data_IF_969053814857
#
_entry.id   IF_969053814857
#
_cell.length_a   1.000
_cell.length_b   1.000
_cell.length_c   1.000
_cell.angle_alpha   90.00
_cell.angle_beta   90.00
_cell.angle_gamma   90.00
#
_symmetry.space_group_name_H-M   'P 1'
#
loop_
_entity.id
_entity.type
_entity.pdbx_description
1 polymer ?
#
# COMPACT_ATOMS: atom_id res chain seq x y z
N UNK A 1 -16.15 52.64 -76.46
CA UNK A 1 -16.33 51.37 -76.30
C UNK A 1 -16.64 50.91 -75.23
N UNK A 2 -17.68 50.87 -74.31
CA UNK A 2 -17.99 50.61 -72.91
C UNK A 2 -18.24 49.30 -72.67
N UNK A 3 -17.20 48.30 -71.59
CA UNK A 3 -17.18 47.28 -71.37
C UNK A 3 -17.27 46.97 -69.85
N UNK A 4 -17.85 46.43 -68.93
CA UNK A 4 -18.47 47.00 -67.43
C UNK A 4 -17.70 45.54 -67.04
N UNK A 5 -16.79 45.87 -65.74
CA UNK A 5 -16.02 45.18 -65.23
C UNK A 5 -17.37 44.98 -63.63
N UNK A 6 -18.20 43.79 -63.78
CA UNK A 6 -18.73 43.58 -62.76
C UNK A 6 -17.88 42.68 -61.34
N UNK A 7 -18.11 43.17 -60.32
CA UNK A 7 -17.40 42.65 -58.80
C UNK A 7 -17.90 40.73 -58.63
N UNK A 8 -16.79 40.48 -58.57
CA UNK A 8 -17.49 39.21 -57.80
C UNK A 8 -16.96 39.19 -56.38
N UNK A 9 -17.61 39.14 -55.39
CA UNK A 9 -17.71 39.57 -53.66
C UNK A 9 -16.98 37.74 -53.37
N UNK A 10 -16.21 37.70 -53.11
CA UNK A 10 -15.93 36.18 -52.53
C UNK A 10 -16.23 36.70 -51.32
N UNK A 11 -17.39 35.44 -50.64
CA UNK A 11 -17.34 35.57 -49.35
C UNK A 11 -16.54 34.47 -48.59
N UNK A 12 -15.81 34.76 -47.66
CA UNK A 12 -14.52 33.48 -46.85
C UNK A 12 -15.69 33.20 -45.74
N UNK A 13 -16.30 32.15 -45.67
CA UNK A 13 -17.15 31.88 -44.80
C UNK A 13 -16.44 31.14 -43.53
N UNK A 14 -15.79 31.68 -42.28
CA UNK A 14 -14.85 30.91 -41.26
C UNK A 14 -15.95 29.82 -40.56
N UNK A 15 -15.19 28.86 -41.00
CA UNK A 15 -15.86 27.44 -40.34
C UNK A 15 -15.08 27.73 -38.95
N UNK A 16 -15.96 27.88 -38.12
CA UNK A 16 -14.74 27.29 -36.53
C UNK A 16 -15.45 26.31 -36.07
N UNK A 17 -14.46 25.34 -36.75
CA UNK A 17 -14.49 23.80 -36.29
C UNK A 17 -14.29 23.73 -34.92
N UNK A 18 -15.81 23.51 -33.60
CA UNK A 18 -15.80 23.34 -32.36
C UNK A 18 -15.42 21.57 -32.27
N UNK A 19 -13.51 21.43 -32.57
CA UNK A 19 -13.53 19.86 -32.00
C UNK A 19 -13.71 19.74 -30.45
N UNK A 20 -14.81 19.08 -30.57
CA UNK A 20 -15.37 18.42 -28.75
C UNK A 20 -14.06 17.84 -28.33
N UNK A 21 -13.64 18.38 -27.16
CA UNK A 21 -12.28 17.94 -26.16
C UNK A 21 -13.41 17.06 -25.61
N UNK A 22 -12.89 15.52 -25.94
CA UNK A 22 -13.25 14.22 -25.12
C UNK A 22 -12.17 14.27 -23.73
N UNK A 23 -13.21 14.77 -22.89
CA UNK A 23 -13.09 14.62 -21.78
C UNK A 23 -13.52 13.14 -21.27
N UNK A 24 -11.77 12.35 -21.22
CA UNK A 24 -12.24 11.02 -20.76
C UNK A 24 -13.01 11.15 -19.40
N UNK A 25 -14.04 10.65 -19.49
CA UNK A 25 -14.78 10.05 -18.10
C UNK A 25 -13.93 9.38 -17.75
N UNK A 26 -13.53 9.24 -16.84
CA UNK A 26 -13.17 8.20 -15.63
C UNK A 26 -14.62 7.69 -15.08
N UNK A 27 -15.19 6.43 -15.31
CA UNK A 27 -16.39 6.15 -15.70
C UNK A 27 -16.90 5.74 -14.15
N UNK A 28 -17.33 6.22 -13.64
CA UNK A 28 -17.44 6.08 -11.83
C UNK A 28 -18.96 5.12 -12.28
N UNK A 29 -18.61 4.07 -11.09
CA UNK A 29 -19.66 3.04 -10.72
C UNK A 29 -20.78 3.25 -11.13
N UNK A 30 -22.04 2.76 -11.64
CA UNK A 30 -23.15 2.88 -11.37
C UNK A 30 -23.61 3.10 -10.15
N UNK A 31 -24.27 4.03 -9.91
CA UNK A 31 -24.87 4.39 -8.44
C UNK A 31 -25.94 3.08 -8.03
N UNK A 32 -26.75 2.64 -8.79
CA UNK A 32 -27.07 1.14 -8.31
C UNK A 32 -26.16 0.25 -7.81
N UNK A 33 -25.64 0.13 -8.95
CA UNK A 33 -24.45 -1.00 -8.74
C UNK A 33 -23.48 -0.81 -6.87
N UNK A 34 -23.69 0.23 -6.52
CA UNK A 34 -23.23 1.07 -5.34
C UNK A 34 -24.32 0.41 -4.23
N UNK A 35 -25.30 0.75 -4.21
CA UNK A 35 -26.21 0.99 -3.76
C UNK A 35 -26.73 -0.62 -2.79
N UNK A 36 -26.85 -1.31 -4.36
CA UNK A 36 -27.08 -3.17 -4.17
C UNK A 36 -25.46 -3.31 -3.80
N UNK A 37 -24.45 -3.25 -4.10
CA UNK A 37 -23.58 -4.19 -2.97
C UNK A 37 -23.28 -3.66 -1.64
N UNK A 38 -23.43 -2.21 -1.47
CA UNK A 38 -23.98 -1.76 -0.18
C UNK A 38 -24.88 -2.44 0.79
N UNK A 39 -25.91 -2.99 0.17
CA UNK A 39 -26.82 -4.00 0.80
C UNK A 39 -26.47 -5.51 0.99
N UNK A 40 -25.72 -5.78 -0.19
CA UNK A 40 -25.45 -7.12 0.15
C UNK A 40 -23.93 -7.54 1.13
N UNK A 41 -23.06 -6.49 1.00
CA UNK A 41 -22.13 -6.46 1.60
C UNK A 41 -22.13 -5.78 3.17
N UNK A 42 -22.08 -4.74 2.96
CA UNK A 42 -21.93 -3.81 4.55
C UNK A 42 -23.42 -4.10 5.09
N UNK A 43 -24.55 -4.02 5.13
CA UNK A 43 -25.58 -4.21 5.74
C UNK A 43 -25.38 -5.81 6.00
N UNK A 44 -25.08 -6.51 5.10
CA UNK A 44 -25.11 -8.43 5.61
C UNK A 44 -24.37 -8.68 6.29
N UNK A 45 -23.29 -7.91 6.34
CA UNK A 45 -22.05 -8.17 7.66
C UNK A 45 -22.55 -7.29 8.80
N UNK A 46 -23.40 -6.55 8.82
CA UNK A 46 -23.77 -5.94 10.05
C UNK A 46 -22.86 -4.51 10.06
N UNK A 47 -22.15 -3.89 8.86
CA UNK A 47 -21.13 -3.02 8.74
C UNK A 47 -19.47 -3.85 9.15
N UNK A 48 -19.65 -4.93 9.14
CA UNK A 48 -18.13 -5.37 9.43
C UNK A 48 -17.20 -5.31 8.74
N UNK A 49 -17.94 -5.48 7.03
CA UNK A 49 -17.00 -4.99 5.91
C UNK A 49 -17.89 -4.48 5.19
N UNK A 50 -16.98 -3.13 5.03
CA UNK A 50 -16.79 -2.08 4.22
C UNK A 50 -16.76 -1.80 2.82
N UNK A 51 -17.20 -1.03 2.03
CA UNK A 51 -16.86 -0.98 0.39
C UNK A 51 -15.92 0.29 0.37
N UNK A 52 -14.50 0.05 0.38
CA UNK A 52 -13.74 1.52 0.45
C UNK A 52 -13.51 1.76 -1.55
N UNK A 53 -13.84 1.13 -2.16
CA UNK A 53 -13.85 1.65 -3.17
C UNK A 53 -14.30 0.81 -4.37
N UNK A 54 -14.88 1.16 -5.50
CA UNK A 54 -15.58 0.92 -6.62
C UNK A 54 -14.81 1.53 -7.62
N UNK A 55 -14.37 0.44 -8.72
CA UNK A 55 -13.89 1.00 -10.04
C UNK A 55 -14.27 -0.40 -10.47
N UNK A 56 -13.88 1.13 -12.49
CA UNK A 56 -14.40 0.11 -13.45
C UNK A 56 -12.92 -0.32 -13.64
N UNK A 57 -12.99 -1.46 -14.08
CA UNK A 57 -12.12 -2.28 -14.90
C UNK A 57 -11.44 -2.17 -16.07
N UNK A 58 -10.85 -2.87 -16.77
CA UNK A 58 -10.52 -3.04 -18.00
C UNK A 58 -11.86 -3.31 -19.09
N UNK A 59 -12.81 -4.57 -18.06
CA UNK A 59 -13.79 -4.92 -18.86
C UNK A 59 -14.78 -4.34 -18.73
N UNK A 60 -15.31 -3.83 -18.99
CA UNK A 60 -16.63 -2.73 -19.37
C UNK A 60 -18.15 -3.25 -18.51
N UNK A 61 -18.27 -4.44 -18.16
CA UNK A 61 -19.05 -4.92 -17.77
C UNK A 61 -18.34 -5.20 -15.98
N UNK A 62 -17.40 -5.21 -15.71
CA UNK A 62 -16.73 -5.70 -13.95
C UNK A 62 -16.15 -4.58 -13.97
N UNK A 63 -16.66 -4.26 -12.05
CA UNK A 63 -16.23 -3.11 -11.57
C UNK A 63 -15.45 -4.13 -10.09
N UNK A 64 -14.49 -3.51 -9.93
CA UNK A 64 -13.67 -3.72 -8.65
C UNK A 64 -13.79 -3.39 -7.57
N UNK A 65 -13.98 -4.12 -6.61
CA UNK A 65 -15.00 -3.57 -5.19
C UNK A 65 -13.28 -4.18 -4.08
N UNK A 66 -13.07 -2.93 -3.43
CA UNK A 66 -12.30 -3.29 -2.75
C UNK A 66 -13.25 -2.65 -1.32
N UNK A 67 -12.97 -3.69 -0.17
CA UNK A 67 -13.08 -3.95 0.94
C UNK A 67 -12.66 -3.46 2.31
N UNK A 68 -13.06 -2.96 3.32
CA UNK A 68 -12.27 -2.64 4.65
C UNK A 68 -11.00 -3.81 5.02
N UNK A 69 -11.39 -4.87 4.91
CA UNK A 69 -10.25 -5.58 5.28
C UNK A 69 -9.37 -5.75 4.26
N UNK A 70 -9.27 -5.22 2.68
CA UNK A 70 -8.21 -5.01 1.95
C UNK A 70 -8.57 -6.38 1.01
N UNK A 71 -9.34 -6.77 1.01
CA UNK A 71 -9.68 -8.11 -0.04
C UNK A 71 -10.05 -7.31 -1.24
N UNK A 72 -10.14 -7.69 -2.32
CA UNK A 72 -10.46 -7.39 -3.58
C UNK A 72 -11.49 -8.59 -3.99
N UNK A 73 -12.83 -7.83 -4.99
CA UNK A 73 -13.69 -8.67 -5.08
C UNK A 73 -14.14 -7.83 -6.40
N UNK A 74 -14.36 -8.79 -7.52
CA UNK A 74 -14.97 -8.31 -8.56
C UNK A 74 -16.32 -8.66 -8.92
N UNK A 75 -17.50 -7.44 -9.18
CA UNK A 75 -18.62 -7.49 -9.49
C UNK A 75 -19.00 -7.07 -10.86
N UNK A 76 -20.36 -8.13 -11.41
CA UNK A 76 -20.88 -7.89 -12.56
C UNK A 76 -21.23 -6.71 -12.32
N UNK A 77 -21.42 -6.05 -13.60
CA UNK A 77 -23.15 -4.48 -13.44
C UNK A 77 -23.80 -4.44 -12.89
N UNK A 78 -24.48 -5.56 -12.70
CA UNK A 78 -25.67 -5.85 -12.28
C UNK A 78 -25.97 -5.76 -10.78
N UNK A 79 -24.69 -6.33 -10.27
CA UNK A 79 -24.46 -6.62 -8.72
C UNK A 79 -24.78 -8.12 -8.19
N UNK A 80 -25.67 -8.70 -8.96
CA UNK A 80 -26.17 -9.88 -8.87
C UNK A 80 -24.97 -11.13 -8.83
N UNK A 81 -23.63 -10.73 -9.42
CA UNK A 81 -22.75 -11.61 -9.05
C UNK A 81 -20.94 -11.31 -8.46
N UNK A 82 -21.16 -11.93 -7.64
CA UNK A 82 -19.11 -11.57 -7.24
C UNK A 82 -18.31 -12.61 -7.32
N UNK A 83 -17.02 -12.62 -7.78
CA UNK A 83 -15.87 -12.97 -7.52
C UNK A 83 -14.56 -12.59 -6.96
N UNK A 84 -14.40 -13.59 -6.32
CA UNK A 84 -13.05 -13.28 -5.63
C UNK A 84 -11.57 -13.42 -6.09
N UNK A 85 -10.58 -12.79 -6.00
CA UNK A 85 -8.96 -13.07 -6.79
C UNK A 85 -9.22 -12.31 -7.24
N UNK A 86 -7.84 -12.58 -8.14
CA UNK A 86 -6.82 -11.39 -8.69
C UNK A 86 -7.46 -11.43 -10.49
N UNK A 87 -7.28 -9.99 -10.54
CA UNK A 87 -7.52 -9.89 -12.15
C UNK A 87 -5.82 -9.61 -12.83
N UNK A 88 -6.39 -10.64 -14.05
CA UNK A 88 -4.48 -10.73 -14.71
C UNK A 88 -4.99 -10.53 -16.05
N UNK A 89 -4.01 -9.51 -16.18
CA UNK A 89 -3.79 -9.36 -18.14
C UNK A 89 -3.06 -9.77 -18.71
N UNK A 90 -3.65 -10.37 -19.95
CA UNK A 90 -2.25 -11.05 -20.68
C UNK A 90 -1.41 -9.73 -21.21
N UNK A 91 0.18 -9.90 -21.32
CA UNK A 91 0.42 -9.09 -21.83
C UNK A 91 1.61 -10.21 -23.18
N UNK A 92 2.28 -9.26 -23.69
CA UNK A 92 3.45 -9.85 -24.91
C UNK A 92 4.44 -10.03 -23.95
N UNK A 93 4.57 -10.36 -22.67
CA UNK A 93 5.54 -10.62 -21.28
C UNK A 93 5.46 -11.36 -20.82
N UNK A 94 3.83 -11.71 -20.44
CA UNK A 94 3.15 -12.21 -19.65
C UNK A 94 1.78 -12.40 -19.14
N UNK A 95 1.80 -12.72 -17.67
CA UNK A 95 0.51 -11.87 -16.92
C UNK A 95 0.79 -10.63 -15.98
N UNK A 96 0.27 -9.38 -16.42
CA UNK A 96 0.19 -8.80 -15.58
C UNK A 96 -1.32 -8.83 -14.47
N UNK A 97 -0.79 -8.55 -12.85
CA UNK A 97 -1.77 -8.67 -11.66
C UNK A 97 -2.13 -7.43 -11.90
N UNK A 98 -3.50 -7.03 -11.89
CA UNK A 98 -3.75 -5.62 -12.00
C UNK A 98 -4.25 -5.11 -10.86
N UNK A 99 -4.90 -6.39 -9.72
CA UNK A 99 -5.29 -5.92 -8.70
C UNK A 99 -4.43 -5.60 -7.45
N UNK A 100 -2.92 -6.28 -8.04
CA UNK A 100 -1.95 -6.40 -6.99
C UNK A 100 -1.50 -4.66 -7.05
N UNK A 101 -1.85 -3.89 -7.98
CA UNK A 101 -1.80 -2.06 -8.26
C UNK A 101 -2.33 -1.47 -7.08
N UNK A 102 -3.56 -2.02 -7.20
CA UNK A 102 -4.67 -1.30 -6.35
C UNK A 102 -4.02 -1.44 -4.99
N UNK A 103 -3.50 -2.81 -4.62
CA UNK A 103 -2.73 -3.39 -3.41
C UNK A 103 -1.99 -2.78 -3.00
N UNK A 104 -1.01 -2.20 -3.71
CA UNK A 104 0.20 -1.56 -3.53
C UNK A 104 -0.08 -0.24 -3.29
N UNK A 105 -0.81 0.74 -4.06
CA UNK A 105 -1.35 2.15 -3.71
C UNK A 105 -1.91 2.21 -2.17
N UNK A 106 -2.96 1.46 -1.72
CA UNK A 106 -2.95 1.14 -0.62
C UNK A 106 -2.70 1.17 0.10
N UNK A 107 -1.17 0.32 0.26
CA UNK A 107 0.17 -0.10 1.20
C UNK A 107 0.34 1.35 1.06
N UNK A 108 0.59 2.00 0.07
CA UNK A 108 2.02 3.01 0.46
C UNK A 108 1.18 4.33 1.05
N UNK A 109 -0.44 4.32 0.55
CA UNK A 109 -1.24 4.87 1.17
C UNK A 109 -1.26 5.10 2.41
N UNK A 110 -1.05 3.98 3.46
CA UNK A 110 -1.24 3.60 4.10
C UNK A 110 -0.06 3.87 5.03
N UNK A 111 1.00 2.89 4.68
CA UNK A 111 2.59 3.60 5.13
C UNK A 111 2.82 5.18 5.30
N UNK A 112 2.10 5.94 4.21
CA UNK A 112 2.76 7.30 4.33
C UNK A 112 1.97 8.23 5.56
N UNK A 113 0.83 7.70 6.07
CA UNK A 113 0.01 8.63 6.84
C UNK A 113 0.52 7.89 8.29
N UNK A 114 1.35 6.84 8.56
CA UNK A 114 2.38 6.76 10.23
C UNK A 114 2.87 8.27 10.10
N UNK A 115 3.12 8.70 11.50
CA UNK A 115 3.69 9.40 11.89
C UNK A 115 5.11 9.20 11.76
N UNK A 116 6.24 10.01 11.20
CA UNK A 116 8.06 9.32 11.55
C UNK A 116 8.07 9.15 13.27
N UNK A 117 7.50 10.04 13.82
CA UNK A 117 7.90 9.86 15.29
C UNK A 117 7.48 8.56 16.43
N UNK A 118 6.25 7.84 15.03
CA UNK A 118 5.81 6.19 15.64
C UNK A 118 6.54 5.30 15.20
N UNK A 119 7.75 5.64 14.42
CA UNK A 119 9.02 4.63 13.79
C UNK A 119 10.09 4.45 14.78
N UNK A 120 10.73 3.52 14.47
CA UNK A 120 12.65 3.92 14.94
C UNK A 120 13.04 3.63 13.60
N UNK A 121 13.88 4.72 12.94
CA UNK A 121 14.25 4.91 11.75
C UNK A 121 15.23 4.32 11.92
N UNK A 122 16.05 3.35 11.54
CA UNK A 122 17.59 3.28 11.10
C UNK A 122 17.88 4.28 9.99
N UNK A 123 18.88 5.61 9.50
CA UNK A 123 19.81 6.12 8.60
C UNK A 123 20.80 5.85 8.19
N UNK A 124 21.02 5.54 6.77
CA UNK A 124 22.33 4.86 6.17
C UNK A 124 23.18 6.64 6.37
N UNK A 125 24.52 6.57 7.04
CA UNK A 125 25.13 7.68 7.03
C UNK A 125 25.50 8.18 5.51
N UNK A 126 25.40 7.34 4.01
CA UNK A 126 25.07 7.84 2.89
C UNK A 126 23.93 8.50 2.46
N UNK A 127 24.13 8.55 0.98
CA UNK A 127 22.52 8.80 0.29
C UNK A 127 21.80 7.75 0.46
N UNK A 128 20.07 8.13 0.74
CA UNK A 128 19.19 7.19 0.60
C UNK A 128 18.94 6.70 -0.94
N UNK A 129 19.45 5.14 -1.16
CA UNK A 129 18.95 5.18 -2.27
C UNK A 129 17.27 4.10 -2.29
N UNK A 130 17.16 3.90 -0.94
CA UNK A 130 15.87 3.63 -1.12
C UNK A 130 15.54 3.52 0.65
N UNK A 131 13.78 3.16 0.87
CA UNK A 131 13.72 3.11 1.82
C UNK A 131 12.85 2.16 2.50
N UNK A 132 12.83 0.97 2.75
CA UNK A 132 11.95 0.00 3.66
C UNK A 132 11.34 0.24 5.06
N UNK A 133 9.64 -0.04 5.12
CA UNK A 133 9.36 -0.16 6.43
C UNK A 133 9.11 -2.00 6.58
N UNK A 134 9.34 -2.04 7.98
CA UNK A 134 9.17 -3.43 8.37
C UNK A 134 8.26 -3.54 8.99
N UNK A 135 7.71 -4.34 9.35
CA UNK A 135 6.66 -4.31 10.44
C UNK A 135 7.77 -5.75 11.48
N UNK A 136 8.16 -5.81 12.83
CA UNK A 136 9.09 -6.16 13.04
C UNK A 136 8.35 -7.29 14.35
N UNK A 137 9.15 -8.08 15.28
CA UNK A 137 8.64 -8.86 16.90
C UNK A 137 10.16 -8.43 16.98
N UNK A 138 9.80 -8.72 18.33
CA UNK A 138 11.77 -8.51 18.85
C UNK A 138 11.71 -10.08 19.24
N UNK A 139 10.67 -10.91 19.71
CA UNK A 139 11.32 -12.30 19.84
C UNK A 139 10.94 -13.25 18.45
N UNK A 140 10.53 -12.66 17.19
CA UNK A 140 10.90 -13.38 16.01
C UNK A 140 12.10 -13.31 15.73
N UNK A 141 12.64 -14.74 15.63
CA UNK A 141 13.87 -15.02 14.80
C UNK A 141 14.49 -15.04 13.94
N UNK A 142 13.58 -14.28 12.64
CA UNK A 142 14.11 -13.56 11.28
C UNK A 142 14.04 -12.01 11.54
N UNK A 143 13.15 -11.78 12.48
CA UNK A 143 13.46 -10.26 12.92
C UNK A 143 14.90 -9.78 13.68
N UNK A 144 15.38 -10.74 14.15
CA UNK A 144 16.65 -10.60 14.69
C UNK A 144 17.94 -10.80 13.58
N UNK A 145 17.17 -11.47 12.55
CA UNK A 145 18.15 -11.82 11.16
C UNK A 145 18.61 -10.93 10.78
N UNK A 146 17.16 -9.90 10.31
CA UNK A 146 17.06 -8.79 9.53
C UNK A 146 17.94 -7.32 10.48
N UNK A 147 17.92 -7.83 11.94
CA UNK A 147 18.29 -6.62 12.37
C UNK A 147 19.86 -6.52 12.50
N UNK A 148 20.25 -7.94 12.66
CA UNK A 148 21.76 -8.25 12.45
C UNK A 148 22.43 -7.20 11.19
N UNK A 149 21.61 -7.99 10.46
CA UNK A 149 22.53 -7.38 9.20
C UNK A 149 22.10 -5.96 8.98
N UNK A 150 21.94 -4.95 9.56
CA UNK A 150 21.25 -3.92 9.75
C UNK A 150 22.63 -2.44 9.24
N UNK A 151 23.74 -2.91 9.56
CA UNK A 151 24.87 -2.52 9.03
C UNK A 151 24.97 -1.99 8.07
N UNK A 152 25.07 -3.64 7.11
CA UNK A 152 25.02 -4.37 5.84
C UNK A 152 23.83 -3.41 4.94
N UNK A 153 22.90 -3.63 5.68
CA UNK A 153 21.30 -3.03 4.64
C UNK A 153 21.97 -1.66 4.38
N UNK A 154 22.46 -0.72 5.38
CA UNK A 154 22.76 1.03 5.75
C UNK A 154 23.79 1.18 4.64
N UNK A 155 24.52 0.65 4.78
CA UNK A 155 26.33 0.39 3.90
C UNK A 155 25.17 0.47 2.26
N UNK A 156 24.82 -0.21 1.98
CA UNK A 156 23.96 -0.19 0.66
C UNK A 156 22.69 0.88 0.38
N UNK A 157 22.83 1.97 1.22
CA UNK A 157 22.08 3.37 0.92
C UNK A 157 20.67 2.69 1.15
N UNK A 158 20.38 1.72 1.83
CA UNK A 158 18.77 1.78 2.18
C UNK A 158 18.62 1.99 3.70
N UNK A 159 17.86 2.67 3.86
CA UNK A 159 16.95 3.27 5.29
C UNK A 159 16.00 2.25 5.66
N UNK A 160 16.01 2.23 7.27
CA UNK A 160 15.27 0.93 7.60
C UNK A 160 14.03 1.50 8.56
N UNK A 161 12.92 1.78 8.38
CA UNK A 161 11.70 2.16 9.34
C UNK A 161 10.97 0.80 9.83
N UNK A 162 10.53 0.47 11.34
CA UNK A 162 10.74 -0.56 11.75
C UNK A 162 9.24 0.30 12.34
N UNK A 163 7.73 -0.33 12.44
CA UNK A 163 6.50 -0.53 12.76
C UNK A 163 6.56 -1.86 14.14
N UNK A 164 6.12 -1.81 15.29
CA UNK A 164 5.56 -2.85 15.69
C UNK A 164 4.52 -4.03 15.40
N UNK A 165 4.86 -4.89 15.42
CA UNK A 165 4.07 -6.18 15.05
C UNK A 165 4.29 -7.56 15.99
N UNK A 166 3.92 -7.51 17.34
CA UNK A 166 4.04 -8.46 18.44
C UNK A 166 2.87 -9.64 18.08
N UNK A 167 3.54 -10.60 17.39
CA UNK A 167 2.70 -11.62 16.58
C UNK A 167 1.64 -12.31 17.79
N UNK A 168 -0.05 -12.20 17.75
CA UNK A 168 -0.86 -12.37 18.68
C UNK A 168 -0.95 -10.79 19.28
N UNK A 169 -0.54 -9.92 19.04
CA UNK A 169 -1.34 -8.28 19.80
C UNK A 169 -0.81 -8.62 20.94
N UNK A 170 -1.81 -8.23 21.42
CA UNK A 170 -1.67 -7.78 23.30
C UNK A 170 -1.43 -9.22 23.92
N UNK A 171 -1.96 -10.39 23.17
CA UNK A 171 -1.51 -11.68 23.89
C UNK A 171 -0.28 -12.02 24.15
N UNK A 172 0.53 -11.14 23.10
CA UNK A 172 1.83 -11.93 22.56
C UNK A 172 2.76 -11.97 23.74
N UNK A 173 4.07 -12.08 24.08
CA UNK A 173 4.86 -12.72 24.83
C UNK A 173 5.46 -11.27 24.34
N UNK A 174 5.75 -10.89 23.35
CA UNK A 174 6.68 -9.94 22.76
C UNK A 174 5.87 -8.43 22.96
N UNK A 175 4.51 -8.22 23.45
CA UNK A 175 4.36 -7.45 23.75
C UNK A 175 4.85 -6.45 24.48
N UNK A 176 4.90 -6.68 26.31
CA UNK A 176 5.17 -5.58 26.82
C UNK A 176 6.81 -5.13 27.08
N UNK A 177 7.82 -6.35 25.88
CA UNK A 177 8.90 -5.74 25.50
C UNK A 177 8.83 -4.91 24.48
N UNK A 178 8.18 -5.12 23.56
CA UNK A 178 7.53 -4.02 22.36
C UNK A 178 6.90 -2.37 23.22
N UNK A 179 6.18 -2.77 23.73
CA UNK A 179 5.89 -1.16 25.01
C UNK A 179 7.01 -0.59 25.29
N UNK A 180 8.02 -1.33 25.94
CA UNK A 180 9.06 -1.04 26.75
C UNK A 180 10.03 -0.50 25.97
N UNK A 181 10.29 -0.92 24.31
CA UNK A 181 11.08 -0.38 23.46
C UNK A 181 11.12 0.71 23.02
N UNK A 182 9.50 1.10 22.67
CA UNK A 182 8.75 2.47 22.43
C UNK A 182 9.24 3.10 23.23
N UNK A 183 9.14 3.20 24.46
CA UNK A 183 8.31 4.16 25.53
C UNK A 183 10.16 4.25 25.80
N UNK A 184 11.00 3.83 25.49
CA UNK A 184 12.50 4.49 25.91
C UNK A 184 12.94 5.80 25.38
N UNK A 185 13.93 6.11 25.84
CA UNK A 185 14.89 7.48 25.82
C UNK A 185 15.70 7.25 24.44
N UNK A 186 16.04 6.21 24.54
CA UNK A 186 16.50 5.57 23.40
C UNK A 186 16.49 4.33 22.74
N UNK A 187 15.22 4.22 22.01
CA UNK A 187 14.43 3.36 21.01
C UNK A 187 15.58 2.69 20.49
N UNK A 188 16.48 2.83 19.39
CA UNK A 188 17.61 2.14 19.02
C UNK A 188 18.23 0.91 19.50
N UNK A 189 19.07 1.52 20.55
CA UNK A 189 19.64 1.28 21.54
C UNK A 189 18.99 0.46 22.11
N UNK A 190 17.51 0.49 22.62
CA UNK A 190 16.37 -0.75 23.37
C UNK A 190 15.74 -1.65 22.35
N UNK A 191 15.89 -1.46 21.07
CA UNK A 191 15.34 -2.58 20.07
C UNK A 191 16.26 -3.25 20.07
N UNK A 192 17.87 -2.86 19.56
CA UNK A 192 18.65 -3.66 19.77
C UNK A 192 18.80 -4.69 21.31
N UNK A 193 18.75 -4.00 21.96
CA UNK A 193 18.79 -5.18 23.12
C UNK A 193 17.93 -5.78 23.25
N UNK A 194 16.51 -5.67 23.03
CA UNK A 194 15.44 -6.31 22.87
C UNK A 194 15.74 -7.56 21.57
N UNK A 195 15.84 -7.07 20.39
CA UNK A 195 15.90 -8.26 19.24
C UNK A 195 17.77 -9.24 20.01
N UNK A 196 18.77 -8.71 20.86
CA UNK A 196 19.73 -9.53 21.35
C UNK A 196 18.89 -10.52 22.30
N UNK A 197 17.72 -10.45 22.83
CA UNK A 197 17.67 -11.09 23.83
C UNK A 197 17.41 -11.00 25.40
N UNK A 198 17.95 -9.40 25.07
CA UNK A 198 18.63 -8.70 26.19
C UNK A 198 17.00 -8.51 27.05
N UNK A 199 16.66 -8.13 29.06
CA UNK A 199 15.34 -7.86 29.69
C UNK A 199 16.20 -6.34 29.20
N UNK A 200 14.71 -5.64 28.96
CA UNK A 200 14.43 -4.24 29.27
C UNK A 200 13.58 -3.84 30.60
N UNK A 201 13.80 -2.87 31.10
CA UNK A 201 13.38 -2.36 32.19
C UNK A 201 11.69 -2.09 31.92
N UNK A 202 10.78 -2.14 32.79
CA UNK A 202 9.43 -2.26 32.34
C UNK A 202 9.61 -0.67 32.07
N UNK A 203 8.36 -0.26 31.30
CA UNK A 203 8.09 0.97 31.04
C UNK A 203 6.58 1.30 30.41
N UNK A 204 5.81 1.91 31.11
CA UNK A 204 4.40 2.03 30.77
C UNK A 204 4.33 3.61 30.16
N UNK A 205 3.65 3.33 28.59
CA UNK A 205 3.50 5.04 28.11
C UNK A 205 2.71 4.57 26.67
N UNK A 206 2.11 5.78 26.26
CA UNK A 206 1.30 5.60 25.28
C UNK A 206 1.81 5.71 24.16
N UNK A 207 2.24 3.97 23.96
CA UNK A 207 2.97 3.33 22.59
C UNK A 207 2.03 2.91 21.53
N UNK A 208 2.62 3.26 19.82
CA UNK A 208 1.80 3.20 18.73
C UNK A 208 1.49 1.90 18.53
N UNK A 209 1.97 0.73 19.83
CA UNK A 209 2.35 -0.85 19.14
C UNK A 209 0.65 -1.75 18.58
N UNK A 210 -0.01 -0.83 19.25
CA UNK A 210 -1.36 -1.87 18.95
C UNK A 210 -2.03 -0.88 17.46
N UNK A 211 -1.61 0.37 17.56
CA UNK A 211 -1.96 0.83 16.00
C UNK A 211 -1.02 0.27 14.95
N UNK A 212 0.21 -0.31 15.10
CA UNK A 212 1.06 -0.47 14.43
C UNK A 212 0.37 -1.89 13.88
N UNK A 213 0.13 -3.15 15.13
CA UNK A 213 -0.60 -4.29 14.82
C UNK A 213 -1.82 -3.88 14.15
N UNK A 214 -2.69 -3.17 14.52
CA UNK A 214 -3.76 -3.22 13.45
C UNK A 214 -3.77 -3.21 12.35
N UNK A 215 -2.88 -1.66 11.74
CA UNK A 215 -2.60 -1.64 10.81
C UNK A 215 -2.53 -2.28 9.85
N UNK A 216 -1.30 -3.32 10.90
CA UNK A 216 -0.53 -4.38 10.07
C UNK A 216 -1.67 -5.63 9.73
N UNK A 217 -2.42 -5.72 10.61
CA UNK A 217 -3.80 -7.15 10.12
C UNK A 217 -4.61 -6.07 9.15
N UNK A 218 -4.27 -5.04 8.69
CA UNK A 218 -5.59 -4.16 7.92
C UNK A 218 -4.60 -4.60 6.36
N UNK A 219 -3.45 -4.23 6.33
CA UNK A 219 -2.54 -4.62 5.63
C UNK A 219 -2.58 -6.02 5.15
N UNK A 220 -3.52 -7.54 5.82
CA UNK A 220 -3.03 -8.77 5.42
C UNK A 220 -1.91 -9.23 5.70
N UNK A 221 -0.90 -8.78 6.48
CA UNK A 221 0.22 -9.51 7.32
C UNK A 221 -0.25 -10.16 8.27
N UNK A 222 0.25 -11.25 8.07
CA UNK A 222 0.31 -12.72 9.57
C UNK A 222 1.12 -13.34 9.60
N UNK A 223 2.41 -12.35 9.63
CA UNK A 223 4.24 -12.84 9.98
C UNK A 223 4.92 -12.15 9.81
N UNK A 224 6.25 -11.97 10.75
CA UNK A 224 7.00 -10.97 10.82
C UNK A 224 8.61 -11.46 10.03
N UNK A 225 9.37 -11.05 9.77
CA UNK A 225 9.53 -9.61 9.53
C UNK A 225 8.26 -9.61 8.32
N UNK A 226 7.41 -8.38 8.15
CA UNK A 226 6.96 -8.06 6.61
C UNK A 226 7.63 -6.91 5.96
N UNK A 227 7.76 -6.76 5.02
CA UNK A 227 8.70 -5.94 4.13
C UNK A 227 7.80 -5.43 3.03
N UNK A 228 7.42 -3.83 3.53
CA UNK A 228 6.71 -2.69 2.48
C UNK A 228 7.91 -1.84 1.87
N UNK A 229 7.80 -2.21 0.68
CA UNK A 229 8.95 -1.84 -0.44
C UNK A 229 8.28 -0.58 -0.36
N UNK A 230 8.90 0.65 -1.19
CA UNK A 230 8.94 1.92 -1.77
C UNK A 230 7.73 1.99 -3.03
N UNK A 231 7.44 0.93 -3.57
CA UNK A 231 6.37 0.93 -4.62
C UNK A 231 5.04 0.03 -3.68
N UNK A 232 5.12 -0.08 -2.85
CA UNK A 232 4.03 -0.82 -2.46
C UNK A 232 3.83 -1.98 -1.57
N UNK A 233 4.94 -2.78 -2.60
CA UNK A 233 4.99 -4.51 -2.32
C UNK A 233 4.90 -4.93 -0.99
N UNK A 234 4.35 -5.51 -0.77
CA UNK A 234 4.28 -6.43 0.54
C UNK A 234 5.02 -7.80 0.36
N UNK A 235 6.19 -7.83 1.35
CA UNK A 235 6.80 -9.19 0.80
C UNK A 235 6.81 -9.73 2.18
N UNK A 236 6.26 -10.98 2.43
CA UNK A 236 6.10 -11.40 3.85
C UNK A 236 7.79 -12.16 4.19
N UNK A 237 8.45 -12.15 5.12
CA UNK A 237 9.48 -12.93 5.64
C UNK A 237 10.78 -12.10 5.51
N UNK A 238 11.58 -12.56 6.17
CA UNK A 238 13.29 -12.32 5.91
C UNK A 238 13.86 -12.66 4.47
N UNK A 239 14.28 -11.50 3.96
CA UNK A 239 14.93 -11.50 2.38
C UNK A 239 16.60 -11.25 2.99
N UNK A 240 17.27 -11.66 2.79
CA UNK A 240 19.20 -11.51 2.58
C UNK A 240 19.53 -10.24 1.61
N UNK A 241 20.49 -9.68 2.28
CA UNK A 241 20.70 -8.14 1.41
C UNK A 241 20.79 -8.09 0.20
N UNK A 242 21.80 -8.98 -0.32
CA UNK A 242 21.92 -8.97 -1.76
C UNK A 242 20.77 -9.27 -2.49
N UNK A 243 19.78 -10.45 -1.90
CA UNK A 243 18.17 -9.86 -3.06
C UNK A 243 17.47 -8.47 -2.33
N UNK A 244 17.39 -8.32 -1.43
CA UNK A 244 17.17 -7.29 -0.99
C UNK A 244 17.31 -5.54 -2.02
N UNK A 245 18.84 -5.69 -2.29
CA UNK A 245 19.54 -4.62 -3.14
C UNK A 245 18.85 -4.73 -4.55
N UNK A 246 18.82 -5.93 -5.45
CA UNK A 246 18.43 -6.59 -6.52
C UNK A 246 17.00 -5.87 -6.75
N UNK A 247 16.20 -6.51 -5.47
CA UNK A 247 14.26 -6.07 -5.44
C UNK A 247 14.07 -4.84 -5.59
N UNK A 248 14.66 -3.85 -4.61
CA UNK A 248 15.02 -2.49 -4.15
C UNK A 248 15.54 -1.84 -6.08
N UNK A 249 16.17 -2.25 -6.30
CA UNK A 249 17.24 -1.97 -7.58
C UNK A 249 18.01 -0.70 -6.74
N UNK A 250 18.92 -1.17 -6.43
CA UNK A 250 19.59 -0.28 -5.29
C UNK A 250 21.06 -0.02 -5.34
N UNK A 251 21.96 -1.01 -6.67
CA UNK A 251 23.12 -1.67 -6.77
C UNK A 251 23.99 -0.22 -6.89
#
# INVERSE_FOLDING_TARGET
>A
MKINIKSVMALCSLFLTLMPISLAQDSAAPQSLREKLVQAIEFASQNQLQIISLKATPLSTIYEVELSTGEILYSDISGDYLFAGDMYQTTGSGLLNLSAGTRQIRTQQKIAAIPEDEMIIFTPESEIKATLTVFTDVDCTYCRALHRDMATILDKGIQVRYLAYPRGGENAESYEKMISVWCSDDRHKSLTQAKNGQNLPERDCEAPVLAHYSLGNELGISGTPALVFPDGRLIPGYVEVGRLVTMLQVD
#
